data_IF_239858172036
#
_entry.id   IF_239858172036
#
_cell.length_a   1.000
_cell.length_b   1.000
_cell.length_c   1.000
_cell.angle_alpha   90.00
_cell.angle_beta   90.00
_cell.angle_gamma   90.00
#
_symmetry.space_group_name_H-M   'P 1'
#
loop_
_entity.id
_entity.type
_entity.pdbx_description
1 polymer ?
2 non-polymer ?
3 non-polymer ?
4 non-polymer ?
5 non-polymer ?
6 water ?
#
# COMPACT_ATOMS: atom_id res chain seq x y z
N UNK A 40 20.22 -21.49 24.32
CA UNK A 40 19.60 -20.21 24.66
C UNK A 40 19.86 -19.86 26.14
N UNK A 41 19.91 -18.58 26.44
CA UNK A 41 20.28 -18.11 27.77
C UNK A 41 19.08 -17.87 28.68
N UNK A 42 17.86 -18.02 28.15
CA UNK A 42 16.66 -17.82 28.95
C UNK A 42 15.45 -18.52 28.39
N UNK A 43 14.39 -18.61 29.20
CA UNK A 43 13.11 -19.16 28.73
C UNK A 43 11.95 -18.18 28.96
N UNK A 44 12.23 -16.89 28.87
CA UNK A 44 11.17 -15.90 29.00
C UNK A 44 10.31 -15.90 27.75
N UNK A 45 9.01 -15.65 27.90
CA UNK A 45 8.16 -15.35 26.75
C UNK A 45 8.78 -14.20 26.00
N UNK A 46 8.79 -14.30 24.67
CA UNK A 46 9.29 -13.22 23.83
C UNK A 46 8.12 -12.30 23.44
N UNK A 47 8.45 -11.08 23.06
CA UNK A 47 7.42 -10.08 22.78
C UNK A 47 7.79 -9.37 21.49
N UNK A 48 6.81 -9.21 20.62
CA UNK A 48 6.97 -8.40 19.44
C UNK A 48 5.98 -7.25 19.49
N UNK A 49 6.48 -6.03 19.27
CA UNK A 49 5.64 -4.85 19.23
C UNK A 49 5.37 -4.47 17.77
N UNK A 50 4.11 -4.24 17.44
CA UNK A 50 3.72 -3.87 16.08
C UNK A 50 3.00 -2.54 16.10
N UNK A 51 3.39 -1.63 15.23
CA UNK A 51 2.66 -0.38 15.05
C UNK A 51 2.30 -0.22 13.58
N UNK A 52 1.01 -0.39 13.29
CA UNK A 52 0.52 -0.22 11.93
C UNK A 52 0.07 1.24 11.78
N UNK A 53 0.26 1.83 10.60
CA UNK A 53 -0.09 3.25 10.44
C UNK A 53 -1.56 3.55 10.72
N UNK A 54 -2.44 2.68 10.24
CA UNK A 54 -3.88 2.82 10.41
C UNK A 54 -4.53 1.60 9.81
N UNK A 55 -5.82 1.42 10.06
CA UNK A 55 -6.56 0.27 9.54
C UNK A 55 -7.43 0.67 8.36
N UNK A 56 -6.79 1.05 7.27
CA UNK A 56 -7.52 1.39 6.06
C UNK A 56 -7.92 0.12 5.29
N UNK A 57 -8.55 0.27 4.12
CA UNK A 57 -9.15 -0.88 3.45
C UNK A 57 -8.12 -1.99 3.21
N UNK A 58 -6.99 -1.65 2.62
CA UNK A 58 -5.97 -2.65 2.33
C UNK A 58 -5.24 -3.11 3.60
N UNK A 59 -4.88 -2.16 4.47
CA UNK A 59 -4.04 -2.52 5.61
C UNK A 59 -4.80 -3.36 6.62
N UNK A 60 -6.12 -3.30 6.59
CA UNK A 60 -6.90 -4.16 7.48
C UNK A 60 -6.66 -5.62 7.14
N UNK A 61 -6.58 -5.93 5.85
CA UNK A 61 -6.28 -7.30 5.44
C UNK A 61 -4.87 -7.69 5.90
N UNK A 62 -3.95 -6.75 5.85
CA UNK A 62 -2.57 -7.06 6.24
C UNK A 62 -2.51 -7.33 7.73
N UNK A 63 -3.18 -6.50 8.52
CA UNK A 63 -3.22 -6.67 9.97
C UNK A 63 -3.87 -7.99 10.38
N UNK A 64 -4.97 -8.36 9.71
CA UNK A 64 -5.64 -9.63 10.01
C UNK A 64 -4.69 -10.80 9.71
N UNK A 65 -3.90 -10.66 8.64
CA UNK A 65 -2.93 -11.71 8.29
C UNK A 65 -1.79 -11.78 9.32
N UNK A 66 -1.37 -10.63 9.85
CA UNK A 66 -0.36 -10.62 10.92
C UNK A 66 -0.89 -11.33 12.16
N UNK A 67 -2.14 -11.04 12.53
CA UNK A 67 -2.72 -11.66 13.71
C UNK A 67 -2.88 -13.17 13.54
N UNK A 68 -3.28 -13.60 12.34
CA UNK A 68 -3.43 -15.03 12.07
C UNK A 68 -2.08 -15.76 12.17
N UNK A 69 -1.04 -15.15 11.61
CA UNK A 69 0.29 -15.76 11.64
C UNK A 69 0.85 -15.77 13.07
N UNK A 70 0.59 -14.71 13.82
CA UNK A 70 1.13 -14.57 15.18
C UNK A 70 0.63 -15.68 16.11
N UNK A 71 -0.56 -16.20 15.81
CA UNK A 71 -1.17 -17.29 16.58
C UNK A 71 -0.37 -18.59 16.48
N UNK A 72 0.55 -18.67 15.52
CA UNK A 72 1.37 -19.86 15.34
C UNK A 72 2.55 -19.93 16.32
N UNK A 73 2.74 -18.89 17.14
CA UNK A 73 3.91 -18.79 17.99
C UNK A 73 3.56 -18.59 19.46
N UNK A 74 3.33 -19.70 20.18
CA UNK A 74 2.80 -19.61 21.54
C UNK A 74 3.83 -19.13 22.54
N UNK A 75 5.10 -19.12 22.14
CA UNK A 75 6.18 -18.61 22.98
C UNK A 75 6.38 -17.10 22.79
N UNK A 76 5.51 -16.48 21.99
CA UNK A 76 5.54 -15.03 21.77
C UNK A 76 4.25 -14.38 22.21
N UNK A 77 4.39 -13.17 22.72
CA UNK A 77 3.27 -12.25 22.88
C UNK A 77 3.39 -11.18 21.81
N UNK A 78 2.29 -10.78 21.22
CA UNK A 78 2.30 -9.66 20.25
C UNK A 78 1.51 -8.48 20.76
N UNK A 79 2.04 -7.27 20.58
CA UNK A 79 1.31 -6.05 20.89
C UNK A 79 0.97 -5.39 19.58
N UNK A 80 -0.31 -5.43 19.20
CA UNK A 80 -0.77 -4.87 17.92
C UNK A 80 -1.35 -3.49 18.15
N UNK A 81 -0.57 -2.48 17.82
CA UNK A 81 -0.94 -1.09 18.02
C UNK A 81 -1.24 -0.40 16.70
N UNK A 82 -2.07 0.64 16.78
CA UNK A 82 -2.57 1.38 15.63
C UNK A 82 -2.22 2.86 15.84
N UNK A 83 -1.44 3.43 14.94
CA UNK A 83 -0.99 4.82 15.08
C UNK A 83 -2.05 5.83 14.68
N UNK A 84 -3.14 5.37 14.05
CA UNK A 84 -4.25 6.24 13.63
C UNK A 84 -3.76 7.44 12.79
N UNK A 85 -2.85 7.15 11.89
CA UNK A 85 -2.24 8.15 10.99
C UNK A 85 -1.54 9.30 11.67
N UNK A 86 -1.12 9.10 12.91
CA UNK A 86 -0.51 10.12 13.73
C UNK A 86 0.96 9.74 14.05
N UNK A 87 1.90 10.51 13.51
CA UNK A 87 3.32 10.13 13.67
C UNK A 87 3.77 10.28 15.11
N UNK A 88 3.19 11.20 15.86
CA UNK A 88 3.54 11.32 17.27
C UNK A 88 3.07 10.11 18.06
N UNK A 89 1.88 9.63 17.74
CA UNK A 89 1.40 8.40 18.36
C UNK A 89 2.27 7.20 17.99
N UNK A 90 2.68 7.10 16.71
CA UNK A 90 3.55 6.00 16.31
C UNK A 90 4.87 6.05 17.04
N UNK A 91 5.47 7.25 17.14
CA UNK A 91 6.71 7.40 17.89
C UNK A 91 6.53 7.00 19.35
N UNK A 92 5.39 7.34 19.97
CA UNK A 92 5.15 6.98 21.37
C UNK A 92 4.98 5.48 21.54
N UNK A 93 4.36 4.82 20.57
CA UNK A 93 4.25 3.37 20.58
C UNK A 93 5.61 2.70 20.49
N UNK A 94 6.43 3.18 19.59
CA UNK A 94 7.78 2.64 19.45
C UNK A 94 8.63 2.87 20.69
N UNK A 95 8.56 4.07 21.26
CA UNK A 95 9.29 4.35 22.51
C UNK A 95 8.86 3.40 23.64
N UNK A 96 7.57 3.11 23.71
CA UNK A 96 7.06 2.16 24.68
C UNK A 96 7.61 0.76 24.43
N UNK A 97 7.63 0.33 23.17
CA UNK A 97 8.23 -0.96 22.84
C UNK A 97 9.70 -1.03 23.26
N UNK A 98 10.46 0.04 23.04
CA UNK A 98 11.85 0.08 23.46
C UNK A 98 11.95 0.00 24.98
N UNK A 99 11.11 0.76 25.68
CA UNK A 99 11.21 0.78 27.13
C UNK A 99 10.83 -0.57 27.78
N UNK A 100 9.98 -1.35 27.13
CA UNK A 100 9.62 -2.68 27.60
C UNK A 100 10.67 -3.71 27.24
N UNK A 101 11.58 -3.33 26.36
CA UNK A 101 12.63 -4.20 25.84
C UNK A 101 12.06 -5.38 25.04
N UNK A 102 11.14 -5.10 24.13
CA UNK A 102 10.63 -6.14 23.26
C UNK A 102 11.75 -6.75 22.42
N UNK A 103 11.49 -7.92 21.88
CA UNK A 103 12.49 -8.70 21.15
C UNK A 103 12.58 -8.33 19.68
N UNK A 104 11.51 -7.75 19.14
CA UNK A 104 11.53 -7.20 17.79
C UNK A 104 10.36 -6.25 17.64
N UNK A 105 10.50 -5.34 16.68
CA UNK A 105 9.47 -4.34 16.38
C UNK A 105 9.13 -4.41 14.90
N UNK A 106 7.84 -4.36 14.61
CA UNK A 106 7.33 -4.21 13.23
C UNK A 106 6.67 -2.85 13.15
N UNK A 107 7.14 -2.02 12.21
CA UNK A 107 6.51 -0.73 11.91
C UNK A 107 6.07 -0.61 10.45
N UNK A 108 4.86 -0.13 10.27
CA UNK A 108 4.32 0.37 9.00
C UNK A 108 4.27 1.94 9.09
N UNK A 109 5.25 2.67 8.50
CA UNK A 109 5.44 4.07 8.92
C UNK A 109 4.34 5.03 8.47
N UNK A 110 3.93 5.89 9.39
CA UNK A 110 2.98 6.93 9.08
C UNK A 110 3.51 7.90 8.03
N UNK A 111 4.79 8.26 8.11
CA UNK A 111 5.35 9.15 7.11
C UNK A 111 6.86 8.94 6.98
N UNK A 112 7.42 9.42 5.88
CA UNK A 112 8.78 9.03 5.53
C UNK A 112 9.82 9.81 6.33
N UNK A 113 9.42 10.90 6.96
CA UNK A 113 10.34 11.69 7.75
C UNK A 113 10.50 11.08 9.14
N UNK A 114 9.39 10.82 9.83
CA UNK A 114 9.45 10.25 11.16
C UNK A 114 9.97 8.81 11.11
N UNK A 115 9.75 8.13 9.98
CA UNK A 115 10.27 6.77 9.80
C UNK A 115 11.77 6.73 10.10
N UNK A 116 12.50 7.74 9.63
CA UNK A 116 13.96 7.75 9.84
C UNK A 116 14.30 7.89 11.32
N UNK A 117 13.60 8.77 12.02
CA UNK A 117 13.82 8.92 13.44
C UNK A 117 13.49 7.63 14.21
N UNK A 118 12.42 6.96 13.80
CA UNK A 118 12.03 5.70 14.41
C UNK A 118 13.11 4.64 14.22
N UNK A 119 13.56 4.44 12.98
CA UNK A 119 14.61 3.45 12.75
C UNK A 119 15.90 3.79 13.50
N UNK A 120 16.27 5.07 13.52
CA UNK A 120 17.46 5.47 14.28
C UNK A 120 17.36 5.12 15.75
N UNK A 121 16.20 5.40 16.32
CA UNK A 121 15.97 5.16 17.74
C UNK A 121 15.99 3.67 18.09
N UNK A 122 15.34 2.86 17.25
CA UNK A 122 15.25 1.44 17.53
C UNK A 122 16.64 0.83 17.29
N UNK A 123 17.32 1.24 16.23
CA UNK A 123 18.71 0.78 16.03
C UNK A 123 19.61 1.10 17.24
N UNK A 124 19.50 2.31 17.77
CA UNK A 124 20.30 2.69 18.94
C UNK A 124 19.95 1.83 20.13
N UNK A 125 18.71 1.36 20.21
CA UNK A 125 18.26 0.49 21.32
C UNK A 125 18.74 -0.95 21.16
N UNK A 126 19.23 -1.28 19.97
CA UNK A 126 19.72 -2.62 19.70
C UNK A 126 18.62 -3.65 19.52
N UNK A 127 17.45 -3.19 19.07
CA UNK A 127 16.29 -4.07 18.86
C UNK A 127 16.05 -4.19 17.35
N UNK A 128 15.86 -5.41 16.85
CA UNK A 128 15.54 -5.51 15.41
C UNK A 128 14.26 -4.79 15.02
N UNK A 129 14.28 -4.13 13.88
CA UNK A 129 13.10 -3.43 13.38
C UNK A 129 12.81 -3.86 11.93
N UNK A 130 11.61 -4.39 11.76
CA UNK A 130 11.12 -4.86 10.48
C UNK A 130 10.18 -3.78 9.96
N UNK A 131 10.41 -3.31 8.75
CA UNK A 131 9.51 -2.32 8.10
C UNK A 131 8.57 -3.07 7.17
N UNK A 132 7.26 -2.86 7.36
CA UNK A 132 6.27 -3.51 6.54
C UNK A 132 5.51 -2.52 5.67
N UNK A 133 5.41 -2.88 4.38
CA UNK A 133 4.53 -2.32 3.37
C UNK A 133 4.82 -0.89 2.88
N UNK A 134 5.22 0.01 3.76
CA UNK A 134 5.63 1.36 3.36
C UNK A 134 7.12 1.57 3.55
N UNK A 135 7.80 1.94 2.48
CA UNK A 135 9.22 2.19 2.53
C UNK A 135 9.45 3.71 2.60
N UNK A 136 10.72 4.08 2.67
CA UNK A 136 11.12 5.45 2.85
C UNK A 136 12.60 5.54 2.55
N UNK A 137 13.08 6.74 2.23
CA UNK A 137 14.50 6.97 2.06
C UNK A 137 15.19 6.75 3.40
N UNK A 138 16.02 5.72 3.47
CA UNK A 138 16.67 5.34 4.71
C UNK A 138 16.32 3.95 5.17
N UNK A 139 15.45 3.27 4.43
CA UNK A 139 14.95 1.96 4.83
C UNK A 139 16.05 0.91 4.98
N UNK A 140 17.17 1.10 4.29
CA UNK A 140 18.24 0.09 4.40
C UNK A 140 18.94 0.15 5.75
N UNK A 141 18.53 1.08 6.62
CA UNK A 141 19.04 1.10 7.98
C UNK A 141 18.20 0.22 8.89
N UNK A 142 17.05 -0.22 8.42
CA UNK A 142 16.22 -1.11 9.20
C UNK A 142 16.76 -2.53 9.10
N UNK A 143 16.23 -3.45 9.89
CA UNK A 143 16.75 -4.82 9.88
C UNK A 143 16.27 -5.58 8.65
N UNK A 144 15.05 -5.31 8.22
CA UNK A 144 14.53 -5.87 6.98
C UNK A 144 13.31 -5.10 6.53
N UNK A 145 13.02 -5.19 5.23
CA UNK A 145 11.80 -4.63 4.64
C UNK A 145 11.00 -5.76 4.03
N UNK A 146 9.70 -5.76 4.33
CA UNK A 146 8.73 -6.70 3.75
C UNK A 146 7.65 -5.90 3.06
N UNK A 147 7.56 -6.03 1.75
CA UNK A 147 6.61 -5.25 0.99
C UNK A 147 6.79 -5.45 -0.49
N UNK A 148 6.31 -4.48 -1.27
CA UNK A 148 6.33 -4.58 -2.71
C UNK A 148 6.84 -3.29 -3.31
N UNK A 149 7.40 -3.38 -4.50
CA UNK A 149 8.11 -2.24 -5.10
C UNK A 149 7.14 -1.31 -5.82
N UNK A 150 6.89 -0.15 -5.23
CA UNK A 150 5.81 0.71 -5.67
C UNK A 150 5.85 1.09 -7.13
N UNK A 151 7.01 1.45 -7.66
CA UNK A 151 7.06 1.92 -9.03
C UNK A 151 6.61 0.82 -9.99
N UNK A 152 6.84 -0.45 -9.63
CA UNK A 152 6.43 -1.61 -10.43
C UNK A 152 4.90 -1.60 -10.60
N UNK A 153 4.17 -1.28 -9.54
CA UNK A 153 2.71 -1.26 -9.66
C UNK A 153 2.22 -0.11 -10.57
N UNK A 154 2.88 1.05 -10.51
CA UNK A 154 2.51 2.15 -11.39
C UNK A 154 2.84 1.85 -12.84
N UNK A 155 3.98 1.17 -13.07
CA UNK A 155 4.36 0.76 -14.42
C UNK A 155 3.39 -0.29 -14.99
N UNK A 156 3.03 -1.27 -14.17
CA UNK A 156 2.13 -2.34 -14.64
C UNK A 156 0.76 -1.78 -14.96
N UNK A 157 0.27 -0.93 -14.06
CA UNK A 157 -1.03 -0.31 -14.19
C UNK A 157 -1.13 0.50 -15.48
N UNK A 158 -0.16 1.38 -15.69
CA UNK A 158 -0.25 2.30 -16.80
C UNK A 158 0.15 1.65 -18.13
N UNK A 159 0.98 0.62 -18.09
CA UNK A 159 1.21 -0.16 -19.30
C UNK A 159 -0.11 -0.70 -19.86
N UNK A 160 -0.96 -1.22 -18.97
CA UNK A 160 -2.20 -1.84 -19.42
C UNK A 160 -3.18 -0.76 -19.87
N UNK A 161 -3.25 0.35 -19.14
CA UNK A 161 -4.13 1.44 -19.56
C UNK A 161 -3.73 1.95 -20.94
N UNK A 162 -2.43 2.10 -21.16
CA UNK A 162 -1.92 2.52 -22.46
C UNK A 162 -2.35 1.56 -23.58
N UNK A 163 -2.26 0.26 -23.32
CA UNK A 163 -2.72 -0.73 -24.30
C UNK A 163 -4.20 -0.55 -24.60
N UNK A 164 -5.01 -0.32 -23.57
CA UNK A 164 -6.43 -0.16 -23.76
C UNK A 164 -6.78 1.09 -24.54
N UNK A 165 -5.92 2.12 -24.42
CA UNK A 165 -6.13 3.39 -25.13
C UNK A 165 -5.46 3.43 -26.51
N UNK A 166 -4.79 2.34 -26.89
CA UNK A 166 -3.99 2.34 -28.11
C UNK A 166 -3.02 3.52 -28.11
N UNK A 167 -2.46 3.78 -26.93
CA UNK A 167 -1.45 4.83 -26.72
C UNK A 167 -1.93 6.25 -26.99
N UNK A 168 -3.23 6.47 -26.96
CA UNK A 168 -3.78 7.79 -27.17
C UNK A 168 -4.84 8.12 -26.15
N UNK A 169 -4.63 9.21 -25.43
CA UNK A 169 -5.63 9.63 -24.45
C UNK A 169 -5.16 10.66 -23.46
N UNK A 170 -6.13 11.38 -22.92
CA UNK A 170 -5.94 12.31 -21.81
C UNK A 170 -6.07 11.58 -20.50
N UNK A 171 -5.03 11.66 -19.67
CA UNK A 171 -4.96 10.89 -18.43
C UNK A 171 -5.16 11.82 -17.24
N UNK A 172 -6.01 11.42 -16.29
CA UNK A 172 -6.15 12.09 -15.00
C UNK A 172 -5.58 11.15 -13.94
N UNK A 173 -4.57 11.61 -13.22
CA UNK A 173 -3.91 10.81 -12.20
C UNK A 173 -4.37 11.23 -10.82
N UNK A 174 -4.87 10.27 -10.03
CA UNK A 174 -5.18 10.50 -8.61
C UNK A 174 -4.03 10.04 -7.75
N UNK A 175 -3.30 11.02 -7.23
CA UNK A 175 -2.28 10.81 -6.20
C UNK A 175 -2.89 10.34 -4.91
N UNK A 176 -2.21 9.42 -4.26
CA UNK A 176 -2.55 9.05 -2.91
C UNK A 176 -2.03 10.07 -1.90
N UNK A 177 -1.81 9.62 -0.67
CA UNK A 177 -1.38 10.50 0.41
C UNK A 177 -0.01 11.08 0.08
N UNK A 178 0.01 12.40 -0.05
CA UNK A 178 1.17 13.06 -0.61
C UNK A 178 2.40 12.88 0.27
N UNK A 179 3.44 12.45 -0.40
CA UNK A 179 4.72 12.19 0.23
C UNK A 179 4.95 10.76 0.69
N UNK A 180 3.91 9.93 0.68
CA UNK A 180 4.13 8.49 0.87
C UNK A 180 4.98 8.03 -0.31
N UNK A 181 5.91 7.10 -0.07
CA UNK A 181 6.68 6.58 -1.19
C UNK A 181 5.78 5.93 -2.22
N UNK A 182 4.69 5.30 -1.78
CA UNK A 182 3.81 4.62 -2.74
C UNK A 182 3.14 5.64 -3.66
N UNK A 183 2.85 6.84 -3.14
CA UNK A 183 2.25 7.88 -3.95
C UNK A 183 3.28 8.37 -4.95
N UNK A 184 4.46 8.76 -4.45
CA UNK A 184 5.47 9.33 -5.29
C UNK A 184 5.82 8.36 -6.41
N UNK A 185 5.98 7.09 -6.05
CA UNK A 185 6.56 6.16 -7.00
C UNK A 185 5.52 5.47 -7.88
N UNK A 186 4.28 5.32 -7.42
CA UNK A 186 3.23 4.84 -8.33
C UNK A 186 3.00 5.86 -9.43
N UNK A 187 2.89 7.12 -9.04
CA UNK A 187 2.73 8.17 -10.03
C UNK A 187 3.93 8.31 -10.94
N UNK A 188 5.13 8.11 -10.40
CA UNK A 188 6.33 8.15 -11.24
C UNK A 188 6.29 7.03 -12.28
N UNK A 189 5.85 5.84 -11.87
CA UNK A 189 5.73 4.72 -12.80
C UNK A 189 4.70 5.05 -13.87
N UNK A 190 3.56 5.61 -13.45
CA UNK A 190 2.56 6.04 -14.43
C UNK A 190 3.20 6.99 -15.45
N UNK A 191 3.88 8.01 -14.95
CA UNK A 191 4.45 9.01 -15.83
C UNK A 191 5.56 8.48 -16.74
N UNK A 192 6.28 7.46 -16.31
CA UNK A 192 7.32 6.88 -17.15
C UNK A 192 6.70 6.21 -18.37
N UNK A 193 5.52 5.61 -18.19
CA UNK A 193 4.82 4.98 -19.32
C UNK A 193 4.23 6.08 -20.20
N UNK A 194 3.68 7.10 -19.56
CA UNK A 194 3.03 8.16 -20.31
C UNK A 194 4.05 8.87 -21.19
N UNK A 195 5.27 9.02 -20.68
CA UNK A 195 6.34 9.72 -21.41
C UNK A 195 6.87 8.91 -22.59
N UNK A 196 6.58 7.61 -22.59
CA UNK A 196 6.93 6.72 -23.70
C UNK A 196 6.01 6.87 -24.91
N UNK A 197 4.92 7.64 -24.79
CA UNK A 197 3.90 7.71 -25.85
C UNK A 197 3.39 9.12 -26.12
N UNK A 198 3.66 9.64 -27.31
CA UNK A 198 3.33 11.04 -27.59
C UNK A 198 1.83 11.34 -27.48
N UNK A 199 0.98 10.35 -27.74
CA UNK A 199 -0.46 10.55 -27.68
C UNK A 199 -1.06 10.45 -26.28
N UNK A 200 -0.24 10.08 -25.31
CA UNK A 200 -0.66 10.05 -23.90
C UNK A 200 -0.19 11.32 -23.21
N UNK A 201 -1.10 11.97 -22.52
CA UNK A 201 -0.80 13.22 -21.85
C UNK A 201 -1.54 13.30 -20.51
N UNK A 202 -0.82 13.71 -19.47
CA UNK A 202 -1.45 13.99 -18.18
C UNK A 202 -2.13 15.35 -18.26
N UNK A 203 -3.46 15.35 -18.14
CA UNK A 203 -4.21 16.59 -18.21
C UNK A 203 -4.69 17.07 -16.83
N UNK A 204 -4.75 16.16 -15.86
CA UNK A 204 -5.18 16.48 -14.50
C UNK A 204 -4.38 15.63 -13.55
N UNK A 205 -3.99 16.21 -12.42
CA UNK A 205 -3.31 15.46 -11.39
C UNK A 205 -3.65 16.09 -10.06
N UNK A 206 -4.22 15.30 -9.17
CA UNK A 206 -4.59 15.77 -7.87
C UNK A 206 -4.61 14.63 -6.87
N UNK A 207 -4.61 14.96 -5.59
CA UNK A 207 -4.62 13.93 -4.53
C UNK A 207 -6.02 13.70 -3.95
N UNK A 208 -6.36 12.44 -3.78
CA UNK A 208 -7.57 12.06 -3.04
C UNK A 208 -7.20 11.15 -1.86
N UNK A 209 -5.97 11.28 -1.40
CA UNK A 209 -5.58 10.87 -0.05
C UNK A 209 -5.88 9.40 0.25
N UNK A 210 -5.74 8.54 -0.75
CA UNK A 210 -6.02 7.10 -0.68
C UNK A 210 -7.43 6.77 -0.23
N UNK A 211 -8.34 7.75 -0.34
CA UNK A 211 -9.68 7.67 0.26
C UNK A 211 -10.81 7.62 -0.79
N UNK A 212 -11.77 6.73 -0.58
CA UNK A 212 -12.91 6.59 -1.51
C UNK A 212 -13.77 7.84 -1.61
N UNK A 213 -14.16 8.41 -0.47
CA UNK A 213 -15.04 9.56 -0.53
C UNK A 213 -14.32 10.76 -1.15
N UNK A 214 -13.02 10.91 -0.86
CA UNK A 214 -12.23 11.99 -1.48
C UNK A 214 -12.08 11.76 -2.99
N UNK A 215 -11.88 10.50 -3.38
CA UNK A 215 -11.85 10.15 -4.79
C UNK A 215 -13.13 10.56 -5.50
N UNK A 216 -14.27 10.37 -4.84
CA UNK A 216 -15.55 10.76 -5.45
C UNK A 216 -15.61 12.27 -5.64
N UNK A 217 -15.17 13.03 -4.62
CA UNK A 217 -15.25 14.48 -4.65
C UNK A 217 -14.32 15.02 -5.70
N UNK A 218 -13.10 14.48 -5.76
CA UNK A 218 -12.15 14.92 -6.75
C UNK A 218 -12.67 14.65 -8.15
N UNK A 219 -13.18 13.46 -8.39
CA UNK A 219 -13.74 13.14 -9.70
C UNK A 219 -14.87 14.10 -10.07
N UNK A 220 -15.74 14.40 -9.11
CA UNK A 220 -16.83 15.34 -9.32
C UNK A 220 -16.29 16.69 -9.80
N UNK A 221 -15.27 17.19 -9.12
CA UNK A 221 -14.67 18.47 -9.46
C UNK A 221 -14.03 18.42 -10.85
N UNK A 222 -13.37 17.32 -11.15
CA UNK A 222 -12.76 17.17 -12.45
C UNK A 222 -13.80 17.16 -13.56
N UNK A 223 -14.93 16.49 -13.31
CA UNK A 223 -16.02 16.44 -14.26
C UNK A 223 -16.57 17.84 -14.49
N UNK A 224 -16.63 18.64 -13.44
CA UNK A 224 -17.19 19.99 -13.55
C UNK A 224 -16.24 20.99 -14.20
N UNK A 225 -15.00 20.59 -14.38
CA UNK A 225 -14.01 21.43 -15.05
C UNK A 225 -14.18 21.39 -16.58
N UNK A 226 -14.94 20.42 -17.08
CA UNK A 226 -15.12 20.27 -18.50
C UNK A 226 -13.94 19.65 -19.24
N UNK A 227 -12.83 19.43 -18.53
CA UNK A 227 -11.63 18.81 -19.09
C UNK A 227 -11.97 17.45 -19.69
N UNK A 228 -11.46 17.16 -20.88
CA UNK A 228 -11.70 15.86 -21.51
C UNK A 228 -10.77 14.83 -20.89
N UNK A 229 -11.35 13.73 -20.41
CA UNK A 229 -10.61 12.68 -19.72
C UNK A 229 -10.90 11.33 -20.41
N UNK A 230 -9.86 10.57 -20.73
CA UNK A 230 -10.03 9.28 -21.34
C UNK A 230 -9.75 8.14 -20.36
N UNK A 231 -8.95 8.43 -19.33
CA UNK A 231 -8.64 7.45 -18.28
C UNK A 231 -8.36 8.15 -16.97
N UNK A 232 -8.87 7.54 -15.90
CA UNK A 232 -8.60 7.97 -14.54
C UNK A 232 -7.74 6.88 -13.93
N UNK A 233 -6.54 7.26 -13.53
CA UNK A 233 -5.54 6.30 -13.07
C UNK A 233 -5.17 6.67 -11.64
N UNK A 234 -5.54 5.80 -10.72
CA UNK A 234 -5.45 6.11 -9.29
C UNK A 234 -4.38 5.30 -8.60
N UNK A 235 -3.66 5.93 -7.68
CA UNK A 235 -2.64 5.25 -6.91
C UNK A 235 -3.18 4.09 -6.04
N UNK A 236 -4.50 4.06 -5.73
CA UNK A 236 -5.05 2.85 -5.10
C UNK A 236 -6.50 2.62 -5.48
N UNK A 237 -6.97 1.45 -5.11
CA UNK A 237 -8.32 1.04 -5.48
C UNK A 237 -9.40 1.87 -4.83
N UNK A 238 -9.21 2.29 -3.57
CA UNK A 238 -10.24 3.06 -2.91
C UNK A 238 -10.56 4.34 -3.70
N UNK A 239 -9.53 5.05 -4.15
CA UNK A 239 -9.79 6.27 -4.92
C UNK A 239 -10.49 5.97 -6.25
N UNK A 240 -10.07 4.90 -6.91
CA UNK A 240 -10.68 4.48 -8.17
C UNK A 240 -12.14 4.18 -7.97
N UNK A 241 -12.47 3.52 -6.86
CA UNK A 241 -13.87 3.18 -6.55
C UNK A 241 -14.70 4.44 -6.31
N UNK A 242 -14.09 5.44 -5.68
CA UNK A 242 -14.74 6.73 -5.54
C UNK A 242 -14.98 7.42 -6.87
N UNK A 243 -14.00 7.37 -7.77
CA UNK A 243 -14.16 7.97 -9.08
C UNK A 243 -15.30 7.29 -9.86
N UNK A 244 -15.38 5.98 -9.72
CA UNK A 244 -16.44 5.20 -10.36
C UNK A 244 -17.81 5.68 -9.90
N UNK A 245 -17.98 5.90 -8.59
CA UNK A 245 -19.25 6.40 -8.08
C UNK A 245 -19.62 7.72 -8.72
N UNK A 246 -18.64 8.59 -8.90
CA UNK A 246 -18.92 9.89 -9.49
C UNK A 246 -19.25 9.75 -10.98
N UNK A 247 -18.48 8.92 -11.68
CA UNK A 247 -18.71 8.72 -13.11
C UNK A 247 -20.07 8.07 -13.31
N UNK A 248 -20.41 7.10 -12.47
CA UNK A 248 -21.72 6.42 -12.58
C UNK A 248 -22.86 7.40 -12.47
N UNK A 249 -22.68 8.36 -11.57
CA UNK A 249 -23.73 9.31 -11.24
C UNK A 249 -24.14 10.21 -12.40
N UNK A 250 -23.22 10.44 -13.34
CA UNK A 250 -23.50 11.27 -14.51
C UNK A 250 -23.51 10.46 -15.81
N UNK A 251 -23.57 9.15 -15.69
CA UNK A 251 -23.65 8.27 -16.84
C UNK A 251 -22.44 8.29 -17.75
N UNK A 252 -21.26 8.54 -17.19
CA UNK A 252 -20.07 8.65 -18.02
C UNK A 252 -19.05 7.54 -17.78
N UNK A 253 -19.45 6.51 -17.03
CA UNK A 253 -18.52 5.44 -16.72
C UNK A 253 -18.10 4.64 -17.95
N UNK A 254 -18.96 4.53 -18.97
CA UNK A 254 -18.57 3.75 -20.15
C UNK A 254 -17.61 4.52 -21.08
N UNK A 255 -17.45 5.81 -20.83
CA UNK A 255 -16.59 6.67 -21.66
C UNK A 255 -15.17 6.85 -21.11
N UNK A 256 -14.90 6.26 -19.96
CA UNK A 256 -13.64 6.50 -19.27
C UNK A 256 -13.08 5.17 -18.77
N UNK A 257 -11.78 4.94 -19.00
CA UNK A 257 -11.09 3.80 -18.43
C UNK A 257 -10.73 4.16 -16.98
N UNK A 258 -10.99 3.25 -16.03
CA UNK A 258 -10.63 3.48 -14.62
C UNK A 258 -9.65 2.40 -14.17
N UNK A 259 -8.61 2.84 -13.48
CA UNK A 259 -7.57 1.95 -12.97
C UNK A 259 -7.25 2.24 -11.51
N UNK A 260 -6.99 1.17 -10.75
CA UNK A 260 -6.54 1.25 -9.38
C UNK A 260 -5.35 0.35 -9.11
N UNK A 261 -4.95 0.28 -7.84
CA UNK A 261 -3.89 -0.62 -7.36
C UNK A 261 -4.32 -1.15 -6.01
N UNK A 262 -4.12 -2.46 -5.84
CA UNK A 262 -4.23 -3.26 -4.60
C UNK A 262 -4.92 -4.59 -4.90
N UNK A 263 -5.94 -4.55 -5.77
CA UNK A 263 -6.81 -5.70 -6.04
C UNK A 263 -7.49 -6.17 -4.75
N UNK A 264 -8.04 -5.22 -4.00
CA UNK A 264 -8.85 -5.57 -2.84
C UNK A 264 -10.12 -6.29 -3.27
N UNK A 265 -10.77 -6.99 -2.33
CA UNK A 265 -12.03 -7.61 -2.74
C UNK A 265 -13.06 -6.62 -3.30
N UNK A 266 -13.14 -5.42 -2.72
CA UNK A 266 -14.04 -4.40 -3.24
C UNK A 266 -13.71 -4.08 -4.69
N UNK A 267 -12.41 -3.98 -5.01
CA UNK A 267 -11.98 -3.65 -6.35
C UNK A 267 -12.32 -4.78 -7.31
N UNK A 268 -12.11 -6.02 -6.88
CA UNK A 268 -12.35 -7.16 -7.75
C UNK A 268 -13.83 -7.28 -8.07
N UNK A 269 -14.67 -6.95 -7.09
CA UNK A 269 -16.12 -6.93 -7.32
C UNK A 269 -16.48 -5.86 -8.35
N UNK A 270 -15.83 -4.71 -8.27
CA UNK A 270 -16.13 -3.65 -9.24
C UNK A 270 -15.68 -4.09 -10.62
N UNK A 271 -14.60 -4.86 -10.67
CA UNK A 271 -14.10 -5.31 -11.96
C UNK A 271 -15.07 -6.34 -12.55
N UNK A 272 -15.57 -7.23 -11.69
CA UNK A 272 -16.55 -8.23 -12.11
C UNK A 272 -17.81 -7.59 -12.67
N UNK A 273 -18.20 -6.46 -12.09
CA UNK A 273 -19.37 -5.72 -12.52
C UNK A 273 -19.10 -4.86 -13.76
N UNK A 274 -17.87 -4.89 -14.27
CA UNK A 274 -17.51 -4.13 -15.47
C UNK A 274 -17.26 -2.64 -15.27
N UNK A 275 -17.04 -2.24 -14.02
CA UNK A 275 -16.82 -0.83 -13.70
C UNK A 275 -15.35 -0.44 -13.61
N UNK A 276 -14.50 -1.39 -13.22
CA UNK A 276 -13.07 -1.15 -13.01
C UNK A 276 -12.32 -1.93 -14.06
N UNK A 277 -11.51 -1.23 -14.85
CA UNK A 277 -10.83 -1.85 -15.99
C UNK A 277 -9.51 -2.54 -15.65
N UNK A 278 -8.80 -1.97 -14.69
CA UNK A 278 -7.43 -2.39 -14.37
C UNK A 278 -7.23 -2.29 -12.88
N UNK A 279 -6.61 -3.29 -12.27
CA UNK A 279 -5.99 -3.05 -10.98
C UNK A 279 -4.74 -3.89 -10.91
N UNK A 280 -4.07 -3.83 -9.78
CA UNK A 280 -2.80 -4.49 -9.59
C UNK A 280 -2.77 -5.12 -8.20
N UNK A 281 -2.64 -6.45 -8.16
CA UNK A 281 -2.65 -7.16 -6.90
C UNK A 281 -1.43 -6.85 -6.06
N UNK A 282 -1.71 -6.41 -4.82
CA UNK A 282 -0.71 -6.28 -3.76
C UNK A 282 -1.09 -7.30 -2.70
N UNK A 283 -0.11 -8.09 -2.30
CA UNK A 283 -0.37 -9.27 -1.47
C UNK A 283 -0.38 -8.90 0.00
N UNK A 284 -1.54 -8.46 0.49
CA UNK A 284 -1.68 -8.07 1.89
C UNK A 284 -1.38 -9.24 2.83
N UNK A 285 -1.90 -10.41 2.50
CA UNK A 285 -1.72 -11.59 3.35
C UNK A 285 -0.26 -11.98 3.41
N UNK A 286 0.40 -12.01 2.26
CA UNK A 286 1.82 -12.29 2.20
C UNK A 286 2.67 -11.30 2.97
N UNK A 287 2.41 -10.01 2.79
CA UNK A 287 3.13 -9.01 3.55
C UNK A 287 2.94 -9.16 5.04
N UNK A 288 1.70 -9.36 5.50
CA UNK A 288 1.44 -9.49 6.92
C UNK A 288 2.05 -10.74 7.53
N UNK A 289 1.83 -11.90 6.92
CA UNK A 289 2.38 -13.16 7.45
C UNK A 289 3.89 -13.14 7.41
N UNK A 290 4.45 -12.65 6.33
CA UNK A 290 5.90 -12.64 6.21
C UNK A 290 6.56 -11.68 7.19
N UNK A 291 5.93 -10.52 7.44
CA UNK A 291 6.48 -9.59 8.42
C UNK A 291 6.57 -10.25 9.80
N UNK A 292 5.53 -10.96 10.18
CA UNK A 292 5.54 -11.67 11.45
C UNK A 292 6.62 -12.76 11.48
N UNK A 293 6.74 -13.53 10.40
CA UNK A 293 7.73 -14.60 10.35
C UNK A 293 9.16 -14.04 10.49
N UNK A 294 9.42 -12.93 9.81
CA UNK A 294 10.73 -12.32 9.82
C UNK A 294 11.03 -11.76 11.22
N UNK A 295 10.03 -11.13 11.83
CA UNK A 295 10.19 -10.57 13.17
C UNK A 295 10.48 -11.65 14.19
N UNK A 296 9.78 -12.76 14.08
CA UNK A 296 10.04 -13.90 14.95
C UNK A 296 11.46 -14.42 14.77
N UNK A 297 11.91 -14.56 13.52
CA UNK A 297 13.26 -15.01 13.27
C UNK A 297 14.27 -14.07 13.91
N UNK A 298 14.05 -12.77 13.77
CA UNK A 298 15.00 -11.78 14.29
C UNK A 298 14.98 -11.77 15.82
N UNK A 299 13.78 -11.90 16.37
CA UNK A 299 13.59 -12.02 17.82
C UNK A 299 14.33 -13.24 18.40
N UNK A 300 14.40 -14.30 17.60
CA UNK A 300 15.07 -15.53 18.01
C UNK A 300 16.58 -15.51 17.77
N UNK A 301 17.08 -14.38 17.32
CA UNK A 301 18.51 -14.18 17.19
C UNK A 301 19.12 -14.50 15.84
N UNK A 302 18.29 -14.77 14.84
CA UNK A 302 18.75 -15.07 13.49
C UNK A 302 18.87 -13.80 12.66
N UNK A 303 19.82 -13.78 11.74
CA UNK A 303 19.87 -12.70 10.75
C UNK A 303 18.77 -12.93 9.72
N UNK A 304 18.11 -11.86 9.36
CA UNK A 304 16.99 -11.92 8.45
C UNK A 304 17.32 -11.16 7.17
N UNK A 305 16.41 -11.22 6.22
CA UNK A 305 16.61 -10.51 4.99
C UNK A 305 15.27 -9.97 4.49
N UNK A 306 15.36 -9.08 3.53
CA UNK A 306 14.16 -8.49 2.92
C UNK A 306 13.29 -9.54 2.25
N UNK A 307 11.99 -9.26 2.16
CA UNK A 307 11.08 -10.03 1.34
C UNK A 307 10.32 -9.09 0.44
N UNK A 308 10.67 -9.10 -0.84
CA UNK A 308 10.00 -8.27 -1.85
C UNK A 308 9.01 -9.13 -2.59
N UNK A 309 7.72 -8.87 -2.37
CA UNK A 309 6.68 -9.67 -2.96
C UNK A 309 6.20 -8.97 -4.23
N UNK A 310 6.09 -9.72 -5.35
CA UNK A 310 5.73 -9.04 -6.59
C UNK A 310 4.31 -8.51 -6.61
N UNK A 311 4.15 -7.37 -7.27
CA UNK A 311 2.86 -6.91 -7.74
C UNK A 311 2.43 -7.74 -8.97
N UNK A 312 1.13 -7.93 -9.18
CA UNK A 312 0.63 -8.68 -10.35
C UNK A 312 -0.53 -7.96 -11.02
N UNK A 313 -0.44 -7.78 -12.33
CA UNK A 313 -1.51 -7.12 -13.08
C UNK A 313 -2.79 -7.94 -13.02
N UNK A 314 -3.91 -7.26 -12.75
CA UNK A 314 -5.22 -7.91 -12.77
C UNK A 314 -6.14 -7.25 -13.79
N UNK A 315 -6.71 -8.07 -14.66
CA UNK A 315 -7.66 -7.59 -15.66
C UNK A 315 -8.85 -8.53 -15.67
N UNK A 316 -9.93 -8.17 -16.38
CA UNK A 316 -11.11 -9.04 -16.38
C UNK A 316 -10.81 -10.45 -16.86
N UNK A 317 -9.70 -10.61 -17.57
CA UNK A 317 -9.29 -11.90 -18.08
C UNK A 317 -8.73 -12.86 -17.01
N UNK A 318 -8.20 -12.34 -15.92
CA UNK A 318 -7.69 -13.20 -14.84
C UNK A 318 -8.27 -12.88 -13.46
N UNK A 319 -9.37 -12.13 -13.42
CA UNK A 319 -9.90 -11.66 -12.14
C UNK A 319 -10.26 -12.81 -11.19
N UNK A 320 -10.81 -13.92 -11.70
CA UNK A 320 -11.25 -15.02 -10.82
C UNK A 320 -10.08 -15.66 -10.07
N UNK A 321 -8.91 -15.62 -10.68
CA UNK A 321 -7.69 -16.09 -10.04
C UNK A 321 -7.31 -15.27 -8.79
N UNK A 322 -7.77 -14.03 -8.70
CA UNK A 322 -7.38 -13.15 -7.58
C UNK A 322 -8.50 -13.09 -6.55
N UNK A 323 -9.72 -13.37 -6.97
CA UNK A 323 -10.81 -13.57 -6.02
C UNK A 323 -10.39 -14.67 -5.07
N UNK A 324 -9.80 -15.69 -5.67
CA UNK A 324 -9.40 -16.89 -4.97
C UNK A 324 -8.35 -16.61 -3.88
N UNK A 325 -7.75 -15.43 -3.88
CA UNK A 325 -6.74 -15.10 -2.88
C UNK A 325 -7.35 -14.54 -1.60
N UNK A 326 -8.67 -14.63 -1.52
CA UNK A 326 -9.43 -14.17 -0.36
C UNK A 326 -10.53 -15.18 0.00
X LIG B 1 20.34 -16.41 31.20
X LIG C 1 -15.31 2.66 -18.00
X LIG D 1 19.41 -4.95 5.23
X LIG E 1 -9.74 3.25 3.46
X LIG F 1 -1.82 2.36 2.08
X LIG F 1 -3.17 1.95 1.50
X LIG F 1 -3.01 1.72 0.01
X LIG F 1 -1.98 0.63 -0.29
X LIG F 1 -0.63 1.03 0.34
X LIG F 1 -0.80 1.26 1.83
X LIG F 1 -1.92 2.56 3.52
X LIG F 1 -3.56 0.73 2.14
X LIG F 1 -4.33 1.34 -0.50
X LIG F 1 -1.77 0.52 -1.71
X LIG F 1 0.29 -0.06 0.15
X LIG F 1 0.51 1.72 2.37
X LIG G 1 3.30 11.33 -23.55
#
# INVERSE_FOLDING_TARGET
XHHHHHHSSGVDLGTENLYFQSXACGSGGETSGDGNGESTGDSGQKVIGVSISNLDEFLTYMQDAMKEEAANYPDFEFIFSDAQNDSTQQMAQVENFISRNVDAIIVNPVDTTSAVDIVNMVNDAGIPIIIANRTFDGVDQATAFVGSESIQSGLLQMEEVAKLLNNEGNIAIMDGELGHEAQIMRTEGNKQIIEEHDGLEVVLQGTAKFDRSEGMRLMENWLNSGTEIDAVVANNDEMALGAILALEAVGKLDDVIVAGIDATPAALEAMKEGKLDVTVFQDAKGQGATSVKVAVQAANGEDVEDAMIPYELVTPENVEEYEAKY
MG MG
MG MG
MG MG
CL CL
INS C1 C2 C3 C4 C5 C6 O1 O2 O3 O4 O5 O6
NA NA
#
